data_IF_495053205537
#
_entry.id   IF_495053205537
#
_cell.length_a   1.000
_cell.length_b   1.000
_cell.length_c   1.000
_cell.angle_alpha   90.00
_cell.angle_beta   90.00
_cell.angle_gamma   90.00
#
_symmetry.space_group_name_H-M   'P 1'
#
loop_
_entity.id
_entity.type
_entity.pdbx_description
1 polymer ?
#
# COMPACT_ATOMS: atom_id res chain seq x y z
N UNK A 1 20.93 -0.71 9.85
CA UNK A 1 20.27 -0.07 8.66
C UNK A 1 21.46 1.56 8.56
N UNK A 2 22.60 1.56 8.19
CA UNK A 2 23.38 2.76 8.16
C UNK A 2 22.54 4.30 8.21
N UNK A 3 22.79 5.67 8.39
CA UNK A 3 22.12 6.89 8.15
C UNK A 3 22.16 7.14 6.88
N UNK A 4 23.00 6.98 6.24
CA UNK A 4 22.86 7.26 4.49
C UNK A 4 21.41 6.62 4.07
N UNK A 5 21.57 5.61 4.32
CA UNK A 5 20.68 4.22 3.86
C UNK A 5 19.05 4.64 4.17
N UNK A 6 19.08 5.01 5.69
CA UNK A 6 17.67 5.63 6.05
C UNK A 6 17.31 6.80 5.63
N UNK A 7 17.89 7.73 5.25
CA UNK A 7 17.85 8.92 5.18
C UNK A 7 17.34 8.94 3.77
N UNK A 8 17.93 8.47 2.50
CA UNK A 8 17.51 8.09 1.31
C UNK A 8 16.30 7.81 1.31
N UNK A 9 15.93 6.34 1.86
CA UNK A 9 14.53 5.64 2.62
C UNK A 9 13.69 7.05 2.48
N UNK A 10 13.66 7.32 3.57
CA UNK A 10 12.77 8.72 3.99
C UNK A 10 12.66 9.33 3.12
N UNK A 11 13.18 10.22 2.10
CA UNK A 11 13.30 10.89 1.46
C UNK A 11 13.00 10.38 0.09
N UNK A 12 12.94 8.89 -0.12
CA UNK A 12 11.68 8.71 -1.21
C UNK A 12 10.49 8.18 -1.23
N UNK A 13 9.90 7.28 -0.34
CA UNK A 13 9.21 6.53 0.59
C UNK A 13 8.21 7.73 1.13
N UNK A 14 8.56 8.48 1.91
CA UNK A 14 7.73 9.29 2.83
C UNK A 14 7.69 11.08 2.19
N UNK A 15 8.78 11.75 2.02
CA UNK A 15 9.20 12.88 2.09
C UNK A 15 8.76 13.73 0.62
N UNK A 16 9.02 12.27 -0.39
CA UNK A 16 8.91 13.16 -1.58
C UNK A 16 6.96 12.85 -1.89
N UNK A 17 6.58 12.57 -0.87
CA UNK A 17 4.67 12.65 -1.03
C UNK A 17 4.22 13.98 -0.47
N UNK A 18 5.13 14.03 0.83
CA UNK A 18 4.89 15.53 1.19
C UNK A 18 5.27 16.57 0.22
N UNK A 19 6.39 16.47 -0.57
CA UNK A 19 6.46 17.38 -1.51
C UNK A 19 5.66 17.99 -2.61
N UNK A 20 4.77 16.74 -2.97
CA UNK A 20 4.04 16.89 -3.85
C UNK A 20 2.65 17.54 -3.64
N UNK A 21 2.01 17.49 -2.53
CA UNK A 21 1.11 18.20 -1.74
C UNK A 21 1.21 19.64 -1.51
N UNK A 22 2.53 19.71 -0.95
CA UNK A 22 3.57 20.68 -0.42
C UNK A 22 3.16 21.93 -1.22
N UNK A 23 3.30 21.55 -3.06
CA UNK A 23 3.45 22.40 -3.87
C UNK A 23 2.15 22.60 -4.52
N UNK A 24 1.20 21.27 -4.44
CA UNK A 24 -0.15 21.33 -5.10
C UNK A 24 -1.41 22.15 -4.59
N UNK A 25 -1.67 22.01 -3.20
CA UNK A 25 -2.24 22.61 -1.96
C UNK A 25 -2.46 24.13 -2.29
N UNK A 26 -1.16 24.72 -2.61
CA UNK A 26 -2.18 26.84 -2.95
C UNK A 26 -2.68 26.50 -4.16
N UNK A 27 -2.88 25.51 -5.57
CA UNK A 27 -3.07 25.74 -6.76
C UNK A 27 -4.45 25.08 -6.34
N UNK A 28 -4.59 24.23 -5.86
CA UNK A 28 -5.91 23.53 -4.91
C UNK A 28 -6.85 24.23 -4.77
N UNK A 29 -6.50 25.38 -3.62
CA UNK A 29 -7.04 26.03 -2.84
C UNK A 29 -7.89 27.20 -3.92
N UNK A 30 -6.91 27.62 -4.60
CA UNK A 30 -7.24 28.12 -5.52
C UNK A 30 -7.86 28.17 -6.75
N UNK A 31 -8.67 26.80 -6.83
CA UNK A 31 -9.41 25.94 -7.54
C UNK A 31 -10.47 25.70 -7.13
N UNK A 32 -10.91 26.03 -5.28
CA UNK A 32 -11.99 25.59 -4.84
C UNK A 32 -11.76 23.74 -4.49
N UNK A 33 -10.85 23.26 -3.69
CA UNK A 33 -10.15 22.27 -3.11
C UNK A 33 -9.93 21.04 -4.52
N UNK A 34 -9.96 19.77 -4.20
CA UNK A 34 -9.82 18.83 -5.15
C UNK A 34 -9.30 17.62 -3.85
N UNK A 35 -8.60 16.20 -4.51
CA UNK A 35 -8.58 14.76 -3.44
C UNK A 35 -6.96 14.79 -3.89
N UNK A 36 -5.75 14.43 -3.03
CA UNK A 36 -5.18 13.65 -2.89
C UNK A 36 -5.08 12.45 -2.69
N UNK A 37 -4.15 11.23 -3.13
CA UNK A 37 -4.39 9.86 -2.65
C UNK A 37 -3.14 9.26 -2.94
N UNK A 38 -2.36 9.34 -1.37
CA UNK A 38 -1.21 8.81 -1.00
C UNK A 38 -1.04 7.40 -1.62
N UNK A 39 0.17 7.21 -1.44
CA UNK A 39 0.62 5.62 -1.97
C UNK A 39 1.47 5.08 -0.79
N UNK A 40 0.11 4.34 0.27
CA UNK A 40 0.93 3.46 1.64
C UNK A 40 1.25 1.95 1.21
N UNK A 41 0.63 1.13 2.07
CA UNK A 41 1.00 -0.45 1.79
C UNK A 41 0.26 -1.29 3.27
N UNK A 42 0.04 -2.27 2.78
CA UNK A 42 -0.21 -3.11 4.18
C UNK A 42 1.02 -2.88 5.14
N UNK A 43 2.29 -2.76 4.69
CA UNK A 43 3.19 -2.94 5.87
C UNK A 43 3.20 -1.45 6.25
N UNK A 44 2.28 -0.74 6.45
CA UNK A 44 1.96 0.03 6.81
C UNK A 44 1.54 0.16 8.64
N UNK A 45 1.36 -1.59 8.44
CA UNK A 45 0.24 -2.02 9.55
C UNK A 45 0.68 -3.10 9.72
N UNK A 46 1.03 -3.90 8.66
CA UNK A 46 2.13 -5.03 9.22
C UNK A 46 3.58 -5.04 9.14
N UNK A 47 4.02 -5.77 9.94
CA UNK A 47 5.56 -5.60 9.68
C UNK A 47 6.60 -7.45 9.40
N UNK A 48 7.47 -6.70 8.80
CA UNK A 48 8.80 -7.76 8.30
C UNK A 48 9.88 -7.44 9.72
N UNK A 49 10.91 -8.57 9.61
CA UNK A 49 12.11 -8.34 9.82
C UNK A 49 12.98 -7.81 8.50
N UNK A 50 13.71 -6.77 8.72
CA UNK A 50 14.88 -6.40 8.01
C UNK A 50 14.17 -5.28 7.13
N UNK A 51 12.70 -4.84 7.21
CA UNK A 51 12.09 -3.74 6.84
C UNK A 51 12.16 -2.61 7.62
N UNK A 52 12.95 -2.26 8.01
CA UNK A 52 12.79 -0.96 9.25
C UNK A 52 12.38 0.03 8.33
N UNK A 53 13.36 0.81 7.36
CA UNK A 53 13.20 1.36 6.63
C UNK A 53 11.72 1.76 6.32
N UNK A 54 11.67 0.96 5.11
CA UNK A 54 10.45 0.97 4.22
C UNK A 54 9.30 0.96 5.38
N UNK A 55 8.84 0.19 6.20
CA UNK A 55 8.04 0.25 6.76
C UNK A 55 7.86 1.43 7.84
N UNK A 56 8.66 1.75 8.74
CA UNK A 56 8.50 3.43 9.00
C UNK A 56 7.79 4.47 8.07
N UNK A 57 8.52 4.31 7.19
CA UNK A 57 8.04 5.14 6.19
C UNK A 57 6.42 5.06 6.30
N UNK A 58 6.19 4.18 5.41
CA UNK A 58 5.05 3.70 4.86
C UNK A 58 3.90 3.91 6.15
N UNK A 59 4.37 3.96 7.42
CA UNK A 59 3.54 3.87 8.53
C UNK A 59 3.49 5.56 8.29
N UNK A 60 4.82 6.09 8.73
CA UNK A 60 4.56 8.08 8.00
C UNK A 60 3.77 7.95 7.33
N UNK A 61 3.41 7.91 6.41
CA UNK A 61 2.42 7.92 5.38
C UNK A 61 1.55 7.92 5.32
N UNK A 62 0.91 7.06 6.70
CA UNK A 62 -0.82 7.18 7.22
C UNK A 62 -1.20 8.66 8.29
N UNK A 63 0.21 8.25 9.02
CA UNK A 63 -0.08 9.31 9.95
C UNK A 63 -0.55 11.03 8.85
N UNK A 64 0.32 10.94 7.80
CA UNK A 64 0.51 12.19 7.15
C UNK A 64 -0.55 12.42 6.56
N UNK A 65 -1.18 11.22 5.98
CA UNK A 65 -2.59 11.34 5.44
C UNK A 65 -3.92 12.01 6.16
N UNK A 66 -3.98 11.43 7.66
CA UNK A 66 -4.72 11.76 8.57
C UNK A 66 -4.15 13.29 9.04
N UNK A 67 -3.05 13.65 9.07
CA UNK A 67 -2.56 15.34 9.47
C UNK A 67 -3.28 15.93 8.17
N UNK A 68 -2.49 15.91 7.00
CA UNK A 68 -3.41 16.45 5.81
C UNK A 68 -4.72 17.10 5.65
N UNK A 69 -5.41 15.61 5.97
CA UNK A 69 -6.78 15.40 5.94
C UNK A 69 -7.03 16.19 6.67
N UNK A 70 -6.74 16.73 8.02
CA UNK A 70 -7.57 17.44 9.09
C UNK A 70 -7.60 19.13 9.17
N UNK A 71 -5.81 19.01 8.06
CA UNK A 71 -5.56 20.51 7.89
C UNK A 71 -6.09 21.37 6.58
N UNK A 72 -6.67 20.75 5.71
CA UNK A 72 -6.02 20.83 4.38
C UNK A 72 -8.42 20.93 4.10
N UNK A 73 -8.52 19.84 5.11
CA UNK A 73 -10.18 19.84 4.80
C UNK A 73 -11.13 21.30 4.90
N UNK A 74 -10.82 22.45 5.59
CA UNK A 74 -11.84 23.61 5.48
C UNK A 74 -11.73 24.25 3.94
N UNK A 75 -10.44 23.84 3.37
CA UNK A 75 -10.06 24.56 2.36
C UNK A 75 -10.62 23.58 0.96
N UNK A 76 -11.37 22.50 1.53
CA UNK A 76 -12.21 21.73 0.30
C UNK A 76 -11.20 20.69 -0.05
N UNK A 77 -10.43 19.82 0.41
CA UNK A 77 -9.10 19.35 -0.20
C UNK A 77 -9.44 17.71 0.81
N UNK A 78 -9.69 16.82 -0.27
CA UNK A 78 -9.58 15.73 0.54
C UNK A 78 -8.34 15.09 0.43
N UNK A 79 -8.02 13.93 1.81
CA UNK A 79 -6.44 13.67 1.55
C UNK A 79 -6.91 11.72 1.91
N UNK A 80 -6.69 11.03 1.21
CA UNK A 80 -7.27 9.34 1.61
C UNK A 80 -5.40 8.77 1.04
N UNK A 81 -5.19 7.71 1.92
CA UNK A 81 -4.31 6.53 1.00
C UNK A 81 -4.59 5.46 0.86
N UNK A 82 -4.12 4.94 0.42
CA UNK A 82 -4.21 3.56 -0.52
C UNK A 82 -3.18 2.46 0.16
N UNK A 83 -3.37 1.64 0.95
CA UNK A 83 -2.65 0.34 1.27
C UNK A 83 -2.94 -0.87 0.31
N UNK A 84 -2.01 -1.11 -0.45
CA UNK A 84 -2.19 -2.34 -1.31
C UNK A 84 -1.15 -3.31 -0.70
N UNK A 85 -1.99 -4.46 -0.74
CA UNK A 85 -1.25 -5.81 -1.06
C UNK A 85 0.02 -6.13 -1.91
N UNK A 86 0.37 -7.54 -2.17
CA UNK A 86 1.27 -7.94 -3.56
C UNK A 86 0.63 -7.55 -4.79
N UNK A 87 0.73 -6.42 -5.46
CA UNK A 87 0.42 -6.23 -6.75
C UNK A 87 1.48 -6.32 -7.30
N UNK A 88 1.04 -7.56 -8.22
CA UNK A 88 1.78 -7.87 -9.72
C UNK A 88 1.63 -6.95 -10.94
N UNK A 89 2.68 -5.67 -10.81
CA UNK A 89 2.90 -4.78 -11.84
C UNK A 89 3.80 -5.37 -13.33
N UNK A 90 4.77 -4.59 -14.37
CA UNK A 90 5.17 -5.39 -15.55
C UNK A 90 6.56 -5.68 -15.20
N UNK A 91 7.32 -5.18 -13.69
CA UNK A 91 8.30 -5.65 -13.12
C UNK A 91 8.15 -6.72 -11.92
N UNK A 92 7.51 -6.78 -11.41
CA UNK A 92 6.75 -8.40 -10.49
C UNK A 92 6.77 -9.34 -11.65
N UNK A 93 6.09 -8.97 -12.81
CA UNK A 93 5.13 -10.15 -13.43
C UNK A 93 6.27 -10.96 -14.24
N UNK A 94 7.55 -10.19 -14.66
CA UNK A 94 8.85 -10.89 -15.18
C UNK A 94 9.18 -12.17 -14.13
N UNK A 95 9.47 -11.74 -12.93
CA UNK A 95 9.91 -12.18 -11.66
C UNK A 95 8.81 -13.75 -11.65
N UNK A 96 7.62 -13.12 -11.46
CA UNK A 96 6.61 -14.52 -11.14
C UNK A 96 6.65 -15.37 -12.36
N UNK A 97 6.41 -14.90 -13.77
CA UNK A 97 6.59 -16.03 -14.88
C UNK A 97 7.76 -16.93 -14.56
N UNK A 98 9.20 -16.14 -14.39
CA UNK A 98 10.14 -17.23 -13.56
C UNK A 98 10.54 -18.31 -12.58
N UNK A 99 9.31 -17.73 -11.84
CA UNK A 99 9.02 -18.07 -10.22
C UNK A 99 7.80 -18.88 -10.11
N UNK A 100 6.67 -19.84 -11.08
CA UNK A 100 5.33 -19.72 -11.15
C UNK A 100 4.56 -20.62 -10.17
N UNK A 101 5.08 -21.45 -8.85
CA UNK A 101 5.39 -21.81 -7.75
C UNK A 101 5.31 -20.61 -6.93
N UNK A 102 6.35 -20.15 -6.86
CA UNK A 102 6.46 -19.39 -5.69
C UNK A 102 5.12 -18.35 -5.61
N UNK A 103 4.95 -17.80 -7.02
CA UNK A 103 3.23 -17.10 -7.15
C UNK A 103 2.76 -17.50 -6.81
N UNK A 104 2.31 -18.63 -7.45
CA UNK A 104 1.13 -19.75 -6.57
C UNK A 104 1.10 -19.12 -5.45
N UNK A 105 1.92 -19.68 -4.40
CA UNK A 105 2.11 -19.27 -3.15
C UNK A 105 2.19 -17.84 -2.48
N UNK A 106 2.31 -17.32 -2.92
CA UNK A 106 2.28 -15.59 -2.36
C UNK A 106 0.36 -15.81 -2.83
N UNK A 107 -0.42 -16.26 -3.94
CA UNK A 107 -1.29 -15.93 -4.29
C UNK A 107 -2.25 -16.98 -2.74
N UNK A 108 -1.52 -18.23 -2.99
CA UNK A 108 -2.54 -18.78 -1.52
C UNK A 108 -2.88 -17.70 0.15
N UNK A 109 -1.86 -16.91 0.10
CA UNK A 109 -1.72 -15.67 1.17
C UNK A 109 -3.18 -15.46 0.85
N UNK A 110 -3.72 -14.68 0.09
CA UNK A 110 -4.81 -14.07 -0.16
C UNK A 110 -6.18 -14.48 -0.03
N UNK A 111 -7.68 -14.54 0.94
CA UNK A 111 -8.44 -14.87 0.53
C UNK A 111 -9.18 -14.91 -0.64
N UNK A 112 -8.71 -13.54 -1.55
CA UNK A 112 -9.11 -14.08 -3.12
C UNK A 112 -8.69 -14.83 -3.92
N UNK A 113 -7.58 -15.38 -3.50
CA UNK A 113 -6.94 -16.63 -4.50
C UNK A 113 -5.73 -16.02 -5.21
N UNK A 114 -5.59 -14.63 -5.70
CA UNK A 114 -4.62 -14.28 -6.59
C UNK A 114 -4.18 -12.92 -5.90
N UNK A 115 -3.20 -12.61 -6.38
CA UNK A 115 -1.88 -11.32 -6.21
C UNK A 115 -3.30 -10.09 -6.69
N UNK A 116 -2.72 -8.83 -6.21
CA UNK A 116 -3.60 -7.67 -7.33
C UNK A 116 -3.17 -7.30 -8.36
N UNK A 117 -3.77 -6.46 -9.01
CA UNK A 117 -2.68 -6.08 -10.53
C UNK A 117 -3.20 -4.65 -10.55
N UNK A 118 -2.61 -3.55 -11.11
CA UNK A 118 -2.35 -2.49 -11.20
C UNK A 118 -4.01 -1.67 -11.56
N UNK A 119 -4.60 -2.23 -12.03
CA UNK A 119 -6.08 -1.97 -11.99
C UNK A 119 -6.59 -1.98 -10.81
N UNK A 120 -6.69 -3.09 -9.85
CA UNK A 120 -7.27 -3.40 -8.70
C UNK A 120 -6.87 -1.76 -7.55
N UNK A 121 -5.51 -1.04 -7.64
CA UNK A 121 -5.11 0.25 -7.31
C UNK A 121 -6.09 1.64 -7.86
N UNK A 122 -5.63 1.44 -9.53
CA UNK A 122 -6.32 2.08 -10.02
C UNK A 122 -7.95 2.66 -9.66
N UNK A 123 -8.66 1.39 -10.11
CA UNK A 123 -9.82 1.71 -9.37
C UNK A 123 -10.46 2.38 -8.20
N UNK A 124 -9.39 2.30 -7.16
CA UNK A 124 -9.76 2.41 -5.45
C UNK A 124 -9.09 3.96 -5.74
N UNK A 125 -8.37 4.25 -6.62
CA UNK A 125 -7.76 5.91 -6.82
C UNK A 125 -8.84 6.58 -7.37
N UNK A 126 -9.55 6.22 -8.84
CA UNK A 126 -10.64 6.37 -9.41
C UNK A 126 -11.48 6.59 -8.32
N UNK A 127 -12.03 5.79 -7.82
CA UNK A 127 -13.43 6.25 -6.33
C UNK A 127 -12.96 7.06 -5.30
N UNK A 128 -11.46 6.74 -5.07
CA UNK A 128 -10.98 8.29 -3.58
C UNK A 128 -11.52 9.83 -4.27
N UNK A 129 -11.22 9.35 -5.82
CA UNK A 129 -11.29 11.08 -6.15
C UNK A 129 -12.26 11.60 -7.05
N UNK A 130 -13.65 10.50 -7.19
CA UNK A 130 -14.77 10.92 -7.20
C UNK A 130 -15.57 11.50 -6.44
N UNK A 131 -17.03 11.94 -6.94
CA UNK A 131 -17.87 12.58 -5.74
C UNK A 131 -18.50 11.66 -5.03
N UNK A 132 -18.24 10.50 -5.49
CA UNK A 132 -19.31 9.53 -4.55
C UNK A 132 -18.21 9.56 -3.37
N UNK A 133 -17.19 9.89 -3.42
CA UNK A 133 -16.05 9.89 -1.95
C UNK A 133 -16.30 11.21 -1.27
N UNK A 134 -17.27 12.51 -2.14
CA UNK A 134 -16.97 13.87 -1.16
C UNK A 134 -17.24 13.56 0.37
N UNK A 135 -17.40 12.73 0.73
CA UNK A 135 -17.31 12.52 2.54
C UNK A 135 -15.93 11.53 3.18
N UNK A 136 -15.54 11.02 2.16
CA UNK A 136 -14.13 10.54 2.64
C UNK A 136 -13.31 11.53 2.84
N UNK A 137 -12.21 11.61 3.89
CA UNK A 137 -11.41 11.82 4.09
C UNK A 137 -10.24 11.57 5.21
N UNK A 138 -8.75 11.47 5.31
CA UNK A 138 -8.00 10.86 6.21
C UNK A 138 -8.27 9.45 6.06
N UNK A 139 -8.92 8.46 5.40
CA UNK A 139 -8.94 7.54 5.48
C UNK A 139 -7.78 6.53 4.48
N UNK A 140 -7.08 5.62 5.24
CA UNK A 140 -6.77 4.44 4.60
C UNK A 140 -7.39 3.12 3.96
N UNK A 141 -7.03 3.26 2.55
CA UNK A 141 -8.25 2.02 2.03
C UNK A 141 -7.31 0.99 2.17
N UNK A 142 -7.66 0.10 2.30
CA UNK A 142 -7.00 -1.28 2.26
C UNK A 142 -6.86 -2.21 1.17
N UNK A 143 -6.66 -1.98 -0.16
CA UNK A 143 -6.83 -3.29 -1.49
C UNK A 143 -5.41 -4.40 -1.24
N UNK A 144 -6.23 -5.08 -0.32
CA UNK A 144 -5.20 -6.46 -0.09
C UNK A 144 -5.67 -7.66 -0.58
N UNK A 145 -6.75 -7.83 -1.12
CA UNK A 145 -7.48 -9.23 -1.15
C UNK A 145 -7.74 -10.14 -0.18
N UNK A 146 -7.98 -8.97 0.98
CA UNK A 146 -8.19 -9.92 2.60
C UNK A 146 -6.73 -10.08 3.41
N UNK A 147 -5.52 -9.42 2.79
CA UNK A 147 -4.56 -10.09 3.54
C UNK A 147 -4.57 -9.89 4.87
N UNK A 148 -4.65 -8.22 5.57
CA UNK A 148 -4.58 -7.69 6.38
C UNK A 148 -5.67 -8.27 7.61
N UNK A 149 -6.86 -8.71 7.20
CA UNK A 149 -7.77 -8.96 7.76
C UNK A 149 -8.04 -10.70 8.23
N UNK A 150 -7.37 -11.68 8.16
CA UNK A 150 -6.71 -13.43 8.52
C UNK A 150 -6.39 -12.52 9.94
N UNK A 151 -6.83 -14.24 11.10
CA UNK A 151 -6.26 -14.43 12.08
C UNK A 151 -4.85 -14.97 11.70
N UNK A 152 -3.99 -15.21 12.39
CA UNK A 152 -2.46 -15.58 12.13
C UNK A 152 -2.37 -16.63 12.47
N UNK A 153 -2.93 -17.39 13.40
CA UNK A 153 -2.69 -19.00 13.77
C UNK A 153 -3.23 -19.73 12.62
N UNK A 154 -4.36 -19.25 11.86
CA UNK A 154 -5.13 -19.70 10.99
C UNK A 154 -4.12 -19.41 9.39
N UNK A 155 -4.03 -18.26 9.09
CA UNK A 155 -3.05 -18.37 8.12
C UNK A 155 -1.89 -19.06 7.97
N UNK A 156 -0.90 -19.23 9.35
CA UNK A 156 0.27 -19.78 9.04
C UNK A 156 -0.13 -21.43 9.59
N UNK A 157 -1.21 -22.09 9.40
CA UNK A 157 -1.60 -23.29 9.53
C UNK A 157 -1.38 -23.69 8.16
N UNK A 158 -2.49 -22.63 7.15
CA UNK A 158 -2.96 -22.84 6.16
C UNK A 158 -1.43 -22.80 5.32
N UNK A 159 -0.74 -21.99 5.38
CA UNK A 159 0.38 -22.08 4.28
C UNK A 159 1.62 -23.21 4.65
N UNK A 160 1.72 -23.47 6.15
CA UNK A 160 2.27 -24.63 6.33
C UNK A 160 1.89 -26.13 5.48
N UNK A 161 0.46 -25.89 5.62
CA UNK A 161 -0.03 -27.16 5.45
C UNK A 161 -0.04 -27.02 3.22
N UNK A 162 0.04 -25.41 2.63
CA UNK A 162 0.20 -25.43 1.66
C UNK A 162 1.86 -26.07 0.92
N UNK A 163 2.84 -25.70 1.62
CA UNK A 163 4.54 -26.17 1.51
C UNK A 163 4.52 -27.57 1.44
N UNK A 164 4.10 -28.30 2.95
CA UNK A 164 3.83 -29.34 3.12
C UNK A 164 3.19 -30.15 1.60
N UNK A 165 2.07 -29.55 1.23
CA UNK A 165 1.41 -30.85 0.09
C UNK A 165 2.36 -30.08 -1.08
N UNK A 166 3.30 -29.16 -1.45
CA UNK A 166 3.52 -28.51 -2.51
C UNK A 166 5.52 -28.29 -1.98
N UNK A 167 6.05 -29.91 -2.27
CA UNK A 167 7.52 -29.61 -1.66
C UNK A 167 8.27 -28.94 -2.25
N UNK A 168 7.90 -28.69 -4.08
CA UNK A 168 8.20 -28.37 -4.88
C UNK A 168 8.81 -26.74 -4.74
N UNK A 169 7.92 -26.17 -4.25
CA UNK A 169 7.25 -24.98 -4.40
C UNK A 169 8.52 -23.95 -4.26
N UNK A 170 9.45 -22.93 -5.18
CA UNK A 170 10.05 -21.80 -4.84
C UNK A 170 9.94 -21.12 -4.00
N UNK A 171 10.07 -21.10 -3.09
CA UNK A 171 9.87 -19.94 -1.90
C UNK A 171 11.11 -19.07 -2.46
N UNK A 172 10.57 -17.65 -2.62
CA UNK A 172 11.55 -16.49 -2.88
C UNK A 172 11.69 -16.30 -1.16
N UNK A 173 13.29 -15.86 -1.23
CA UNK A 173 14.25 -15.65 -0.04
C UNK A 173 14.38 -14.24 0.32
#
# INVERSE_FOLDING_TARGET
VEEDNWDYGIDVLLKALYLGPKNAIPHMTATGGGSIINLASVHSFLQEPGMLVYESAKAGVVGMTRQMATEFGPDGIRVNAIAPGHIVGEGLAKIWKDNPTGHEFFADQYPLRRTGIPDDIANGIAFLCSEEASFITGHTLAIDGGLSVQLQEKFGLRQANYVRNNPDTNLPT
#
